data_IF_288799070380
#
_entry.id   IF_288799070380
#
_cell.length_a   1.000
_cell.length_b   1.000
_cell.length_c   1.000
_cell.angle_alpha   90.00
_cell.angle_beta   90.00
_cell.angle_gamma   90.00
#
_symmetry.space_group_name_H-M   'P 1'
#
loop_
_entity.id
_entity.type
_entity.pdbx_description
1 polymer ?
#
# COMPACT_ATOMS: atom_id res chain seq x y z
N UNK A 1 -0.49 6.11 -1.49
CA UNK A 1 0.15 6.17 -2.85
C UNK A 1 -0.76 5.39 -3.95
N UNK A 2 -0.54 5.97 -4.90
CA UNK A 2 -1.34 5.61 -6.17
C UNK A 2 -0.45 4.55 -6.75
N UNK A 3 -1.21 3.25 -6.96
CA UNK A 3 -1.15 2.30 -6.70
C UNK A 3 -0.20 1.82 -8.63
N UNK A 4 -1.06 2.41 -9.29
CA UNK A 4 -1.12 2.85 -10.94
C UNK A 4 0.64 2.68 -11.50
N UNK A 5 1.14 3.29 -10.66
CA UNK A 5 2.53 4.23 -10.88
C UNK A 5 3.52 3.77 -9.34
N UNK A 6 3.03 3.13 -8.51
CA UNK A 6 3.81 3.04 -7.12
C UNK A 6 4.46 4.33 -6.78
N UNK A 7 3.16 5.66 -7.08
CA UNK A 7 3.57 6.92 -6.60
C UNK A 7 3.34 7.55 -5.42
N UNK A 8 3.60 7.93 -4.16
CA UNK A 8 3.48 8.52 -2.96
C UNK A 8 2.48 10.18 -3.36
N UNK A 9 1.00 10.08 -3.72
CA UNK A 9 0.72 11.03 -3.63
C UNK A 9 0.58 11.96 -2.49
N UNK A 10 0.40 11.12 -1.52
CA UNK A 10 0.11 11.94 0.12
C UNK A 10 1.31 11.31 1.09
N UNK A 11 2.12 12.06 1.53
CA UNK A 11 2.91 11.96 2.74
C UNK A 11 2.25 12.70 4.12
N UNK A 12 2.37 12.32 5.22
CA UNK A 12 2.30 12.88 6.33
C UNK A 12 3.00 12.45 7.23
N UNK A 13 4.41 13.23 8.08
CA UNK A 13 5.29 13.17 8.69
C UNK A 13 4.44 13.42 10.14
N UNK A 14 4.84 12.38 11.00
CA UNK A 14 4.29 12.68 12.81
C UNK A 14 5.90 12.47 13.52
N UNK A 15 5.72 13.03 14.28
CA UNK A 15 6.22 12.19 15.91
C UNK A 15 5.44 10.27 15.90
N UNK A 16 6.41 9.52 16.43
CA UNK A 16 6.10 8.55 16.68
C UNK A 16 5.50 7.90 17.63
N UNK A 17 4.97 9.37 18.41
CA UNK A 17 3.84 9.10 19.58
C UNK A 17 2.31 8.81 19.23
N UNK A 18 2.30 9.35 17.86
CA UNK A 18 0.68 9.72 16.93
C UNK A 18 0.49 8.34 16.54
N UNK A 19 -0.96 8.12 16.85
CA UNK A 19 -1.13 6.86 16.18
C UNK A 19 -1.58 7.39 15.01
N UNK A 20 -1.49 6.25 14.04
CA UNK A 20 -1.84 6.07 12.56
C UNK A 20 -3.25 6.34 12.35
N UNK A 21 -3.60 5.69 12.63
CA UNK A 21 -5.52 6.52 12.72
C UNK A 21 -6.06 7.80 12.61
N UNK A 22 -5.17 8.56 13.73
CA UNK A 22 -5.51 9.98 13.38
C UNK A 22 -5.01 10.41 12.04
N UNK A 23 -4.50 10.03 11.39
CA UNK A 23 -4.17 10.14 10.00
C UNK A 23 -4.89 9.98 8.81
N UNK A 24 -6.09 9.32 9.19
CA UNK A 24 -7.36 8.89 8.30
C UNK A 24 -8.35 10.26 7.79
N UNK A 25 -8.22 11.34 8.66
CA UNK A 25 -9.10 11.88 8.60
C UNK A 25 -8.60 13.24 7.69
N UNK A 26 -7.25 12.84 7.40
CA UNK A 26 -6.12 14.13 6.35
C UNK A 26 -5.98 13.53 5.29
N UNK A 27 -6.08 12.21 4.74
CA UNK A 27 -5.90 11.66 3.59
C UNK A 27 -6.83 12.11 2.98
N UNK A 28 -6.68 12.83 1.51
CA UNK A 28 -7.26 13.20 0.26
C UNK A 28 -8.46 12.42 -0.04
N UNK A 29 -9.74 12.44 0.16
CA UNK A 29 -10.50 11.65 -0.42
C UNK A 29 -11.23 11.93 -2.30
N UNK A 30 -11.33 11.21 -3.13
CA UNK A 30 -11.58 11.51 -4.05
C UNK A 30 -12.81 10.19 -4.37
N UNK A 31 -13.96 10.76 -4.65
CA UNK A 31 -15.35 10.15 -5.16
C UNK A 31 -14.81 8.82 -6.34
N UNK A 32 -15.37 7.42 -6.33
CA UNK A 32 -15.18 6.83 -7.27
C UNK A 32 -13.78 5.96 -7.09
N UNK A 33 -13.11 6.47 -5.86
CA UNK A 33 -11.33 5.99 -5.81
C UNK A 33 -11.42 4.39 -4.36
N UNK A 34 -10.47 4.25 -4.88
CA UNK A 34 -10.57 3.22 -4.00
C UNK A 34 -9.50 3.04 -2.89
N UNK A 35 -9.55 2.78 -1.51
CA UNK A 35 -8.32 3.03 -0.87
C UNK A 35 -7.84 1.96 -0.20
N UNK A 36 -6.70 1.25 -0.21
CA UNK A 36 -6.10 -0.21 0.30
C UNK A 36 -5.61 0.61 1.83
N UNK A 37 -5.94 -0.16 3.36
CA UNK A 37 -5.93 0.21 4.19
C UNK A 37 -5.77 -0.76 5.02
N UNK A 38 -4.37 -0.92 5.88
CA UNK A 38 -4.00 -2.04 6.87
C UNK A 38 -5.29 -2.01 8.43
N UNK A 39 -5.39 -3.24 8.47
CA UNK A 39 -6.14 -3.61 10.01
C UNK A 39 -5.94 -2.10 11.12
N UNK A 40 -4.89 -1.96 11.60
CA UNK A 40 -4.72 -0.63 12.13
C UNK A 40 -5.45 0.51 11.79
N UNK A 41 -5.43 0.53 10.75
CA UNK A 41 -6.12 1.96 10.18
C UNK A 41 -7.80 1.52 10.65
N UNK A 42 -8.28 0.67 11.50
CA UNK A 42 -9.81 0.27 11.05
C UNK A 42 -10.44 1.53 11.89
N UNK A 43 -10.79 2.73 11.77
CA UNK A 43 -11.71 3.63 12.44
C UNK A 43 -13.05 3.74 12.04
N UNK A 44 -14.09 2.86 12.73
CA UNK A 44 -15.54 2.75 11.96
C UNK A 44 -16.00 4.50 11.68
N UNK A 45 -15.80 5.13 12.37
CA UNK A 45 -16.55 6.51 12.53
C UNK A 45 -15.81 7.65 10.83
N UNK A 46 -14.28 7.16 10.88
CA UNK A 46 -13.91 7.55 9.94
C UNK A 46 -13.93 7.14 8.19
N UNK A 47 -13.98 5.36 8.47
CA UNK A 47 -13.86 4.62 7.62
C UNK A 47 -15.77 5.12 6.85
N UNK A 48 -16.88 5.62 7.60
CA UNK A 48 -18.15 6.37 7.52
C UNK A 48 -18.02 7.56 6.67
N UNK A 49 -17.86 8.21 7.81
CA UNK A 49 -17.81 9.68 7.47
C UNK A 49 -16.83 10.39 6.42
N UNK A 50 -15.80 9.69 6.04
CA UNK A 50 -14.72 10.47 5.41
C UNK A 50 -14.65 9.93 4.26
N UNK A 51 -14.87 8.31 4.19
CA UNK A 51 -14.78 7.37 2.83
C UNK A 51 -16.45 7.13 2.31
N UNK A 52 -17.30 6.73 2.60
CA UNK A 52 -18.56 5.87 2.32
C UNK A 52 -19.41 7.76 2.53
N UNK A 53 -19.51 8.06 2.92
CA UNK A 53 -20.38 9.26 2.71
C UNK A 53 -19.73 10.51 1.35
N UNK A 54 -17.84 10.47 1.44
CA UNK A 54 -17.75 11.26 0.29
C UNK A 54 -17.41 9.87 -1.18
N UNK A 55 -18.58 8.69 -1.09
CA UNK A 55 -18.56 8.42 -2.65
C UNK A 55 -17.48 7.67 -2.93
N UNK A 56 -16.27 7.07 -1.86
CA UNK A 56 -15.13 6.57 -1.99
C UNK A 56 -15.32 5.52 -1.42
N UNK A 57 -14.50 4.27 -2.31
CA UNK A 57 -14.98 2.82 -1.21
C UNK A 57 -13.14 2.54 -1.18
N UNK A 58 -13.06 2.01 0.04
CA UNK A 58 -12.09 0.62 0.82
C UNK A 58 -11.83 -0.46 0.90
N UNK A 59 -10.61 -0.91 1.09
CA UNK A 59 -10.74 -2.50 1.53
C UNK A 59 -9.57 -2.88 2.39
N UNK A 60 -10.42 -3.11 3.30
CA UNK A 60 -8.78 -3.48 4.53
C UNK A 60 -9.40 -4.65 5.18
N UNK A 61 -8.71 -5.22 5.83
CA UNK A 61 -8.56 -6.37 6.81
C UNK A 61 -9.68 -6.28 8.53
N UNK A 62 -10.52 -6.91 8.51
CA UNK A 62 -11.30 -6.75 9.55
C UNK A 62 -11.05 -7.27 10.79
N UNK A 63 -11.03 -6.39 11.96
CA UNK A 63 -10.64 -7.09 13.01
C UNK A 63 -11.95 -7.97 13.33
N UNK A 64 -11.20 -8.94 14.44
CA UNK A 64 -10.95 -10.51 14.58
C UNK A 64 -12.01 -9.93 15.89
N UNK A 65 -12.18 -9.18 16.57
CA UNK A 65 -13.41 -8.75 17.53
C UNK A 65 -14.34 -8.49 16.85
N UNK A 66 -14.72 -8.19 15.73
CA UNK A 66 -15.83 -6.89 15.35
C UNK A 66 -17.34 -7.84 15.59
N UNK A 67 -17.99 -7.40 15.93
CA UNK A 67 -19.59 -7.68 16.41
C UNK A 67 -20.43 -7.40 15.39
N UNK A 68 -20.79 -8.34 14.79
CA UNK A 68 -21.89 -8.19 13.27
C UNK A 68 -23.08 -8.69 13.30
N UNK A 69 -24.21 -9.23 11.99
CA UNK A 69 -24.83 -9.73 12.06
C UNK A 69 -24.75 -10.08 10.44
N UNK A 70 -25.18 -11.23 9.81
CA UNK A 70 -24.79 -11.33 8.52
C UNK A 70 -26.10 -11.26 7.77
N UNK A 71 -26.59 -10.24 6.83
CA UNK A 71 -27.53 -9.65 6.14
C UNK A 71 -28.23 -10.61 5.55
N UNK A 72 -27.05 -11.11 4.36
CA UNK A 72 -27.51 -11.97 2.92
C UNK A 72 -25.53 -12.29 2.90
N UNK A 73 -26.07 -13.73 1.94
CA UNK A 73 -25.41 -14.01 1.57
C UNK A 73 -24.32 -14.32 0.52
N UNK A 74 -23.42 -14.67 -0.69
CA UNK A 74 -23.62 -14.56 -2.04
C UNK A 74 -22.92 -16.53 -2.30
N UNK A 75 -22.86 -16.85 -3.17
CA UNK A 75 -22.25 -17.94 -3.45
C UNK A 75 -21.03 -17.55 -3.97
N UNK A 76 -19.90 -18.25 -3.75
CA UNK A 76 -18.75 -18.39 -3.97
C UNK A 76 -17.73 -19.27 -4.77
N UNK A 77 -17.07 -19.15 -5.36
CA UNK A 77 -15.88 -20.41 -6.00
C UNK A 77 -14.85 -20.37 -4.97
N UNK A 78 -15.09 -21.81 -4.41
CA UNK A 78 -13.90 -21.87 -3.33
C UNK A 78 -12.95 -22.51 -4.18
N UNK A 79 -12.88 -22.88 -5.61
CA UNK A 79 -11.79 -23.44 -6.22
C UNK A 79 -10.58 -22.47 -6.27
N UNK A 80 -11.51 -20.83 -5.98
CA UNK A 80 -10.18 -19.71 -6.28
C UNK A 80 -10.01 -19.51 -4.87
N UNK A 81 -10.12 -20.04 -3.57
CA UNK A 81 -9.49 -19.66 -2.36
C UNK A 81 -10.87 -18.63 -1.50
N UNK A 82 -11.97 -18.42 -2.15
CA UNK A 82 -13.22 -17.57 -1.71
C UNK A 82 -13.91 -18.57 -1.00
N UNK A 83 -13.88 -18.53 0.95
CA UNK A 83 -14.69 -18.91 1.69
C UNK A 83 -15.54 -18.62 1.71
N UNK A 84 -16.27 -17.15 1.76
CA UNK A 84 -17.73 -16.80 1.71
C UNK A 84 -17.21 -15.07 1.13
N UNK A 85 -18.92 -14.75 0.89
CA UNK A 85 -18.87 -13.12 0.75
C UNK A 85 -19.99 -12.95 1.28
N UNK A 86 -19.93 -11.68 1.96
CA UNK A 86 -21.41 -11.63 2.86
C UNK A 86 -21.82 -10.41 3.17
N UNK A 87 -22.93 -9.91 3.28
CA UNK A 87 -23.72 -8.55 3.17
C UNK A 87 -23.93 -8.60 5.09
N UNK A 88 -23.05 -7.79 5.50
CA UNK A 88 -22.97 -7.50 7.12
C UNK A 88 -23.36 -6.43 7.91
N UNK A 89 -23.84 -5.99 8.88
CA UNK A 89 -24.13 -5.26 10.24
C UNK A 89 -23.44 -5.13 11.15
N UNK A 90 -22.88 -4.13 11.54
CA UNK A 90 -22.18 -4.06 12.45
C UNK A 90 -23.40 -4.07 13.65
N UNK A 91 -23.14 -4.72 14.97
CA UNK A 91 -24.26 -5.10 15.64
C UNK A 91 -23.47 -4.85 17.01
N UNK A 92 -21.83 -4.15 17.38
CA UNK A 92 -21.73 -3.71 18.57
C UNK A 92 -21.77 -2.27 19.06
N UNK A 93 -22.57 -2.15 20.23
CA UNK A 93 -22.88 -0.42 20.78
C UNK A 93 -22.55 0.74 20.22
N UNK A 94 -20.91 0.64 20.07
CA UNK A 94 -20.21 1.82 19.59
C UNK A 94 -20.23 1.83 18.05
N UNK A 95 -19.85 0.13 17.59
CA UNK A 95 -19.64 0.25 16.29
C UNK A 95 -20.60 0.74 15.16
N UNK A 96 -21.59 0.28 15.70
CA UNK A 96 -23.03 0.61 14.98
C UNK A 96 -23.41 1.90 14.72
N UNK A 97 -23.32 2.75 15.55
CA UNK A 97 -23.23 3.83 15.29
C UNK A 97 -22.43 4.68 14.83
N UNK A 98 -21.62 4.25 14.64
CA UNK A 98 -20.57 4.69 14.01
C UNK A 98 -20.04 4.52 12.61
N UNK A 99 -20.90 3.11 11.65
CA UNK A 99 -21.10 3.11 10.68
C UNK A 99 -22.09 2.37 10.63
N UNK A 100 -23.30 2.62 10.33
CA UNK A 100 -24.57 2.86 10.50
C UNK A 100 -24.88 1.65 8.97
N UNK A 101 -24.63 2.13 7.79
CA UNK A 101 -24.80 1.12 6.94
C UNK A 101 -24.37 0.01 6.72
N UNK A 102 -24.46 -1.04 5.70
CA UNK A 102 -23.68 -2.27 5.77
C UNK A 102 -22.57 -2.31 4.94
N UNK A 103 -22.13 -3.53 5.59
CA UNK A 103 -20.67 -3.50 4.83
C UNK A 103 -20.59 -5.14 4.37
N UNK A 104 -19.35 -5.09 3.30
CA UNK A 104 -19.51 -6.65 2.47
C UNK A 104 -17.93 -6.59 3.07
N UNK A 105 -18.73 -8.20 3.94
CA UNK A 105 -16.81 -9.07 4.20
C UNK A 105 -16.85 -10.43 3.15
N UNK A 106 -15.42 -9.96 2.71
CA UNK A 106 -15.25 -11.20 1.94
C UNK A 106 -13.97 -11.92 2.74
N UNK A 107 -14.54 -13.23 2.46
CA UNK A 107 -13.62 -13.96 3.43
C UNK A 107 -12.34 -15.18 2.22
N UNK A 108 -10.83 -14.56 1.93
CA UNK A 108 -10.73 -15.12 1.12
C UNK A 108 -8.98 -16.09 1.59
N UNK A 109 -8.88 -17.85 1.49
CA UNK A 109 -7.90 -18.66 1.83
C UNK A 109 -6.45 -18.10 0.72
N UNK A 110 -5.95 -17.70 0.76
CA UNK A 110 -4.31 -17.71 0.34
C UNK A 110 -3.38 -19.42 0.17
N UNK A 111 -3.53 -19.76 -0.63
CA UNK A 111 -3.14 -21.29 -0.83
C UNK A 111 -1.82 -21.45 -0.86
N UNK A 112 -1.09 -20.36 -1.02
CA UNK A 112 0.78 -20.31 -1.83
C UNK A 112 0.88 -19.90 0.17
N UNK A 113 -0.02 -19.54 1.60
CA UNK A 113 0.69 -18.86 2.50
C UNK A 113 0.01 -19.96 3.41
N UNK A 114 -1.16 -20.66 3.02
CA UNK A 114 -2.19 -21.39 3.84
C UNK A 114 -2.68 -19.88 4.86
N UNK A 115 -2.99 -18.61 4.71
CA UNK A 115 -3.53 -17.73 4.95
C UNK A 115 -5.29 -17.46 5.08
N UNK A 116 -6.13 -17.55 6.01
CA UNK A 116 -7.19 -16.98 5.72
C UNK A 116 -7.31 -15.74 6.50
N UNK A 117 -7.58 -14.77 5.63
CA UNK A 117 -8.00 -13.25 5.53
C UNK A 117 -9.42 -12.79 5.32
N UNK A 118 -9.75 -11.83 5.76
CA UNK A 118 -11.25 -11.50 6.66
C UNK A 118 -10.87 -9.71 5.53
N UNK A 119 -11.69 -9.58 4.40
CA UNK A 119 -11.46 -8.04 3.62
C UNK A 119 -13.05 -7.52 4.46
N UNK A 120 -13.07 -6.51 4.42
CA UNK A 120 -13.82 -5.60 4.64
C UNK A 120 -13.96 -4.39 3.79
N UNK A 121 -15.08 -4.30 3.10
CA UNK A 121 -15.47 -2.72 2.58
C UNK A 121 -16.34 -2.51 1.97
N UNK A 122 -16.40 -1.22 1.57
CA UNK A 122 -18.61 -0.88 1.08
C UNK A 122 -18.63 -0.85 -0.26
N UNK A 123 -17.44 -1.72 -0.33
CA UNK A 123 -18.05 -2.14 -2.42
C UNK A 123 -18.76 -2.96 -2.78
N UNK A 124 -20.15 -3.10 -2.98
CA UNK A 124 -20.59 -4.37 -3.43
C UNK A 124 -21.06 -4.60 -4.99
N UNK A 125 -19.99 -4.05 -5.81
CA UNK A 125 -20.11 -4.08 -7.41
C UNK A 125 -18.94 -5.10 -7.81
N UNK A 126 -18.04 -5.01 -6.98
CA UNK A 126 -16.78 -6.02 -7.61
C UNK A 126 -16.90 -7.61 -7.08
N UNK A 127 -16.29 -7.94 -8.12
CA UNK A 127 -15.92 -9.29 -7.77
C UNK A 127 -15.12 -9.62 -6.28
N UNK A 128 -15.74 -10.69 -5.30
CA UNK A 128 -15.03 -11.32 -4.17
C UNK A 128 -13.16 -11.62 -4.78
N UNK A 129 -13.14 -12.34 -5.70
CA UNK A 129 -11.70 -12.12 -6.03
C UNK A 129 -11.14 -11.05 -5.76
N UNK A 130 -11.65 -9.98 -6.92
CA UNK A 130 -10.87 -8.76 -7.30
C UNK A 130 -10.70 -8.12 -5.99
N UNK A 131 -11.53 -7.90 -5.22
CA UNK A 131 -11.30 -7.75 -3.43
C UNK A 131 -10.00 -7.98 -3.07
N UNK A 132 -9.77 -9.40 -2.79
CA UNK A 132 -8.48 -9.86 -2.53
C UNK A 132 -7.33 -9.57 -3.39
N UNK A 133 -7.64 -9.58 -4.45
CA UNK A 133 -6.03 -9.00 -5.39
C UNK A 133 -6.23 -7.46 -5.30
N UNK A 134 -6.94 -6.72 -5.33
CA UNK A 134 -6.67 -5.14 -4.66
C UNK A 134 -6.61 -5.53 -3.56
N UNK A 135 -6.55 -5.81 -2.25
CA UNK A 135 -5.85 -6.21 -1.28
C UNK A 135 -4.04 -6.36 -1.38
N UNK A 136 -4.04 -7.20 -2.44
CA UNK A 136 -2.55 -7.67 -2.15
C UNK A 136 -1.84 -6.60 -2.79
N UNK A 137 -2.31 -5.64 -3.61
CA UNK A 137 -1.93 -4.90 -4.18
C UNK A 137 -1.28 -3.57 -3.01
N UNK A 138 -1.53 -3.47 -1.56
CA UNK A 138 -1.08 -2.85 -0.49
C UNK A 138 0.65 -3.22 0.37
N UNK A 139 0.37 -4.74 -0.91
CA UNK A 139 2.49 -4.51 -0.41
C UNK A 139 2.81 -3.66 -1.15
N UNK A 140 2.64 -2.79 -2.12
CA UNK A 140 3.38 -2.12 -2.57
C UNK A 140 3.85 -0.04 -1.58
N UNK A 141 3.39 -0.71 -1.07
CA UNK A 141 3.55 0.70 0.14
C UNK A 141 4.66 0.13 1.17
N UNK A 142 4.24 -0.84 1.57
CA UNK A 142 5.92 -1.72 2.35
C UNK A 142 6.90 -1.83 1.35
N UNK A 143 7.26 -1.82 0.20
CA UNK A 143 8.23 -1.82 -0.72
C UNK A 143 8.52 -0.66 -1.05
N UNK A 144 7.86 0.61 -0.73
CA UNK A 144 8.69 2.05 -0.92
C UNK A 144 9.19 2.24 0.60
N UNK A 145 8.75 1.91 1.53
CA UNK A 145 8.74 2.01 2.84
C UNK A 145 10.10 1.33 3.26
N UNK A 146 10.66 -0.14 2.63
CA UNK A 146 12.18 -0.57 2.38
C UNK A 146 12.79 -0.15 1.21
N UNK A 147 12.61 0.70 0.19
CA UNK A 147 13.33 1.33 -0.22
C UNK A 147 14.06 2.73 0.28
N UNK A 148 12.78 3.75 0.84
CA UNK A 148 13.18 4.71 1.72
C UNK A 148 14.28 4.45 2.51
N UNK A 149 13.88 3.20 3.76
CA UNK A 149 14.37 2.67 4.67
C UNK A 149 16.55 2.27 4.53
N UNK A 150 16.42 1.91 3.03
CA UNK A 150 17.51 1.34 2.19
C UNK A 150 18.59 2.55 1.86
N UNK A 151 17.59 3.31 1.05
CA UNK A 151 18.66 4.48 1.05
C UNK A 151 18.67 5.82 1.55
N UNK A 152 18.06 6.13 2.61
CA UNK A 152 18.02 7.11 3.60
C UNK A 152 19.52 6.40 4.86
N UNK A 153 19.74 5.40 4.99
CA UNK A 153 20.94 4.68 5.97
C UNK A 153 20.17 4.89 6.89
N UNK A 154 18.72 5.10 6.92
CA UNK A 154 18.50 5.31 8.18
C UNK A 154 19.03 5.10 9.83
N UNK A 155 19.88 4.39 9.54
CA UNK A 155 20.63 3.79 10.84
C UNK A 155 21.63 4.80 11.50
N UNK A 156 21.75 6.14 10.34
CA UNK A 156 22.26 6.99 11.49
C UNK A 156 21.82 8.30 10.29
N UNK A 157 21.02 9.49 11.37
CA UNK A 157 20.59 10.79 11.14
C UNK A 157 21.75 11.53 11.12
N UNK A 158 21.76 12.36 9.89
CA UNK A 158 23.21 13.39 10.00
C UNK A 158 22.36 14.45 10.89
N UNK A 159 21.41 14.64 11.24
CA UNK A 159 21.09 15.28 12.80
C UNK A 159 20.02 14.91 13.37
N UNK A 160 19.79 14.88 14.80
CA UNK A 160 19.19 14.65 15.41
C UNK A 160 17.88 15.16 15.92
N UNK A 161 17.90 16.68 15.47
CA UNK A 161 16.39 17.58 15.39
C UNK A 161 15.23 17.09 14.52
N UNK A 162 14.28 17.59 14.94
CA UNK A 162 12.96 17.30 14.34
C UNK A 162 12.97 17.35 12.26
N UNK A 163 14.08 18.86 12.60
CA UNK A 163 13.96 19.08 11.22
C UNK A 163 14.58 18.32 10.15
N UNK A 164 16.07 18.00 11.24
CA UNK A 164 16.94 17.65 10.35
C UNK A 164 16.69 15.97 10.11
N UNK A 165 15.53 15.64 10.64
CA UNK A 165 15.19 13.74 10.17
C UNK A 165 14.02 13.88 9.42
N UNK A 166 13.01 15.05 9.23
CA UNK A 166 12.51 15.24 8.70
C UNK A 166 12.80 15.57 7.19
N UNK A 167 13.62 16.47 7.26
CA UNK A 167 14.98 16.94 5.71
C UNK A 167 15.06 15.77 4.75
N UNK A 168 15.64 14.95 5.96
CA UNK A 168 16.19 13.86 5.44
C UNK A 168 15.19 13.09 4.54
N UNK A 169 14.24 12.53 5.46
CA UNK A 169 13.16 12.04 5.01
C UNK A 169 12.21 12.52 3.59
N UNK A 170 12.18 13.89 3.40
CA UNK A 170 11.46 14.67 2.52
C UNK A 170 12.68 14.22 0.83
N UNK A 171 14.32 14.66 1.46
CA UNK A 171 15.02 14.06 0.39
C UNK A 171 14.74 12.68 0.04
N UNK A 172 14.62 11.70 0.35
CA UNK A 172 14.36 10.25 0.14
C UNK A 172 13.49 10.34 -0.76
N UNK A 173 12.11 10.83 -0.22
CA UNK A 173 10.87 10.72 -1.02
C UNK A 173 11.29 11.30 -2.51
N UNK A 174 11.46 12.87 -2.39
CA UNK A 174 11.90 13.52 -3.59
C UNK A 174 13.02 12.37 -4.61
N UNK A 175 13.74 12.00 -3.90
CA UNK A 175 15.02 11.10 -4.79
C UNK A 175 13.88 9.68 -5.22
N UNK A 176 13.29 9.48 -4.74
CA UNK A 176 12.32 8.12 -4.74
C UNK A 176 11.65 8.68 -6.33
N UNK A 177 10.83 9.73 -5.81
CA UNK A 177 9.86 10.06 -6.87
C UNK A 177 10.38 10.43 -8.80
N UNK A 178 11.74 11.04 -8.50
CA UNK A 178 12.61 10.82 -9.69
C UNK A 178 13.39 10.50 -10.11
N UNK A 179 13.33 8.83 -9.36
CA UNK A 179 13.87 7.93 -9.63
C UNK A 179 12.74 7.47 -10.54
N UNK A 180 11.65 7.28 -10.38
CA UNK A 180 9.97 6.68 -10.54
C UNK A 180 9.92 7.30 -12.02
N UNK A 181 9.88 8.94 -12.12
CA UNK A 181 9.54 9.42 -13.11
C UNK A 181 10.40 9.18 -14.22
N UNK A 182 11.81 9.27 -13.79
CA UNK A 182 12.70 8.66 -14.88
C UNK A 182 12.73 7.57 -15.91
N UNK A 183 12.18 6.32 -14.84
CA UNK A 183 12.42 5.41 -15.18
C UNK A 183 11.26 5.03 -16.29
N UNK A 184 9.97 5.49 -15.84
CA UNK A 184 8.29 6.35 -16.86
C UNK A 184 8.63 6.79 -17.81
N UNK A 185 9.48 7.84 -17.54
CA UNK A 185 9.87 8.95 -18.73
C UNK A 185 10.75 8.06 -20.03
N UNK A 186 11.95 7.42 -19.76
CA UNK A 186 12.82 6.59 -20.46
C UNK A 186 12.50 5.32 -21.04
N UNK A 187 11.23 4.80 -20.20
CA UNK A 187 10.98 3.41 -20.34
C UNK A 187 12.06 2.66 -19.76
N UNK A 188 12.51 2.49 -19.01
CA UNK A 188 13.66 2.18 -18.23
C UNK A 188 13.28 0.66 -17.49
N UNK A 189 13.63 -0.18 -17.94
CA UNK A 189 13.54 -1.93 -17.44
C UNK A 189 14.26 -2.37 -15.95
N UNK A 190 15.80 -1.55 -16.10
CA UNK A 190 16.22 -2.13 -14.68
C UNK A 190 15.15 -1.97 -13.21
N UNK A 191 15.71 -2.54 -11.93
CA UNK A 191 14.85 -2.01 -10.93
C UNK A 191 15.26 -0.42 -10.29
N UNK A 192 14.31 -0.19 -9.92
CA UNK A 192 14.83 0.95 -8.93
C UNK A 192 15.96 1.30 -8.67
N UNK A 193 16.57 0.06 -7.55
CA UNK A 193 17.91 0.32 -7.08
C UNK A 193 19.35 0.27 -8.21
N UNK A 194 19.25 -0.55 -9.36
CA UNK A 194 20.03 -0.58 -10.52
C UNK A 194 19.91 0.61 -11.06
N UNK A 195 18.88 1.36 -11.24
CA UNK A 195 18.81 2.78 -11.68
C UNK A 195 19.08 4.01 -10.86
N UNK A 196 19.81 3.76 -9.45
CA UNK A 196 19.72 4.36 -8.70
C UNK A 196 21.20 4.49 -8.39
N UNK A 197 21.82 3.40 -8.71
CA UNK A 197 23.71 2.83 -8.41
C UNK A 197 23.98 3.37 -9.60
N UNK A 198 23.25 2.96 -10.86
CA UNK A 198 23.80 3.67 -12.14
C UNK A 198 24.16 5.37 -12.28
N UNK A 199 23.75 5.65 -11.86
CA UNK A 199 23.27 7.53 -12.00
C UNK A 199 23.94 8.21 -10.82
N UNK A 200 24.16 7.39 -9.74
CA UNK A 200 25.31 7.89 -8.91
C UNK A 200 26.98 7.55 -9.41
N UNK A 201 26.89 6.88 -9.98
CA UNK A 201 28.32 6.62 -10.84
C UNK A 201 28.39 7.21 -11.85
N UNK A 202 27.28 8.40 -12.34
CA UNK A 202 27.63 9.13 -13.64
C UNK A 202 27.00 10.15 -13.23
N UNK A 203 26.92 10.55 -12.34
CA UNK A 203 26.04 12.05 -11.93
C UNK A 203 26.93 13.39 -12.11
N UNK A 204 28.35 13.13 -12.45
CA UNK A 204 28.91 14.20 -12.71
C UNK A 204 29.41 14.17 -14.07
N UNK A 205 29.15 12.83 -14.32
CA UNK A 205 29.63 12.98 -16.47
C UNK A 205 28.37 13.21 -17.15
N UNK A 206 28.53 14.36 -18.42
CA UNK A 206 27.82 13.94 -19.37
C UNK A 206 27.37 13.63 -19.93
N UNK A 207 26.21 12.94 -20.18
CA UNK A 207 25.75 12.09 -21.43
C UNK A 207 24.21 12.14 -21.40
N UNK A 208 23.91 11.10 -21.92
CA UNK A 208 22.07 10.56 -22.17
C UNK A 208 22.26 9.82 -20.82
N UNK A 209 21.01 9.87 -20.45
CA UNK A 209 20.47 9.05 -19.72
C UNK A 209 20.52 7.50 -20.41
N UNK A 210 19.83 7.40 -20.94
CA UNK A 210 19.44 6.60 -22.20
C UNK A 210 20.87 6.06 -22.58
N UNK A 211 21.48 6.60 -23.06
CA UNK A 211 23.13 5.50 -22.95
C UNK A 211 23.77 4.96 -21.99
N UNK A 212 23.39 5.43 -21.20
CA UNK A 212 23.78 5.11 -19.63
C UNK A 212 23.55 3.41 -19.37
N UNK A 213 22.03 3.77 -19.31
CA UNK A 213 21.38 2.21 -19.31
C UNK A 213 22.01 0.75 -21.15
N UNK A 214 21.69 1.61 -21.85
CA UNK A 214 22.14 0.93 -22.79
C UNK A 214 23.43 0.06 -22.81
N UNK A 215 24.75 1.03 -22.39
CA UNK A 215 25.80 0.33 -21.61
C UNK A 215 25.44 -0.54 -20.90
N UNK A 216 25.36 -0.53 -19.91
CA UNK A 216 24.36 -1.43 -19.02
C UNK A 216 24.15 -3.30 -19.22
N UNK A 217 23.20 -2.81 -19.65
CA UNK A 217 22.66 -3.80 -20.45
C UNK A 217 23.67 -4.61 -21.28
N UNK A 218 24.19 -4.41 -21.53
CA UNK A 218 25.70 -5.11 -22.35
C UNK A 218 26.64 -5.85 -21.19
N UNK A 219 26.36 -5.99 -19.99
CA UNK A 219 27.83 -6.53 -19.30
C UNK A 219 27.19 -7.04 -17.73
N UNK A 220 25.45 -6.78 -17.89
CA UNK A 220 25.30 -7.77 -16.60
C UNK A 220 24.08 -8.92 -17.14
N UNK A 221 24.90 -10.49 -17.31
CA UNK A 221 24.00 -11.73 -17.54
C UNK A 221 24.72 -12.53 -16.42
N UNK A 222 24.09 -11.95 -15.07
CA UNK A 222 23.97 -12.29 -13.48
C UNK A 222 23.14 -12.91 -13.52
N UNK A 223 22.47 -13.85 -13.01
CA UNK A 223 21.70 -14.90 -13.28
C UNK A 223 20.57 -14.67 -12.43
N UNK A 224 19.58 -14.13 -12.03
CA UNK A 224 18.98 -13.33 -11.25
C UNK A 224 18.42 -14.73 -10.57
N UNK A 225 19.26 -14.47 -9.03
CA UNK A 225 18.62 -15.70 -7.96
C UNK A 225 17.25 -15.33 -7.48
N UNK A 226 16.71 -16.62 -7.27
CA UNK A 226 15.55 -16.83 -6.96
C UNK A 226 14.65 -15.13 -6.22
N UNK A 227 13.01 -15.28 -6.33
CA UNK A 227 12.51 -13.68 -5.76
C UNK A 227 12.11 -13.94 -4.59
N UNK A 228 11.63 -13.01 -3.83
CA UNK A 228 12.26 -12.33 -2.56
C UNK A 228 11.01 -13.59 -2.00
N UNK A 229 11.62 -14.50 -0.92
CA UNK A 229 10.86 -14.69 -0.20
C UNK A 229 10.66 -13.76 0.58
N UNK A 230 9.30 -14.66 1.05
CA UNK A 230 8.52 -13.60 2.10
C UNK A 230 9.36 -13.97 3.14
N UNK A 231 9.48 -13.03 4.10
CA UNK A 231 10.21 -12.78 5.08
C UNK A 231 8.83 -12.21 6.38
N UNK A 232 8.62 -12.95 6.89
CA UNK A 232 7.54 -13.22 8.21
C UNK A 232 8.42 -11.74 9.48
N UNK A 233 7.85 -10.53 9.70
CA UNK A 233 8.06 -9.95 9.73
C UNK A 233 7.31 -9.45 11.19
N UNK A 234 7.72 -9.70 12.50
CA UNK A 234 6.82 -9.35 13.88
C UNK A 234 5.86 -8.84 14.07
#
# INVERSE_FOLDING_TARGET
>A
MDLRGSIPTFVHLTEGAVHDSKIMDKIPVEANSYYLMDKGYVKFDSLFRHFHLNYAFFVTRAKENMLYEILDSREVDQSAGLLSDETIKLTGPLTSRKYPDSLRLVVYEDFSTNTVYRFLTNNFKLEALTIAELYRERWQIELFFKWIKQHLHIKTFYGTTKNAVFTQIWIAICDYLLLIIAKKHYMLNPSLHSISNSIAQVLFKRGDIKDIFNQTDLTTNVPEGDGPRQLTLW
#
